data_IF_017459880990
#
_entry.id   IF_017459880990
#
_cell.length_a   1.000
_cell.length_b   1.000
_cell.length_c   1.000
_cell.angle_alpha   90.00
_cell.angle_beta   90.00
_cell.angle_gamma   90.00
#
_symmetry.space_group_name_H-M   'P 1'
#
loop_
_entity.id
_entity.type
_entity.pdbx_description
1 polymer ?
#
# COMPACT_ATOMS: atom_id res chain seq x y z
N UNK A 1 12.70 38.87 38.23
CA UNK A 1 10.78 39.13 38.54
C UNK A 1 10.41 39.16 36.70
N UNK A 2 11.03 39.66 36.00
CA UNK A 2 10.55 39.89 34.20
C UNK A 2 10.54 38.54 33.42
N UNK A 3 11.74 37.81 33.65
CA UNK A 3 12.09 36.76 33.08
C UNK A 3 10.86 35.28 33.63
N UNK A 4 10.44 35.18 35.16
CA UNK A 4 9.38 34.57 35.29
C UNK A 4 8.16 34.59 34.59
N UNK A 5 7.83 35.74 34.45
CA UNK A 5 6.85 36.52 33.59
C UNK A 5 6.26 36.10 31.93
N UNK A 6 7.99 36.07 31.33
CA UNK A 6 8.44 35.80 30.08
C UNK A 6 7.62 34.35 29.50
N UNK A 7 8.16 33.07 30.56
CA UNK A 7 8.08 31.58 30.72
C UNK A 7 7.02 31.23 30.89
N UNK A 8 5.88 32.50 31.44
CA UNK A 8 4.73 31.97 31.82
C UNK A 8 4.02 32.19 30.55
N UNK A 9 4.52 33.03 29.68
CA UNK A 9 3.41 33.99 28.36
C UNK A 9 3.50 32.78 27.79
N UNK A 10 4.87 32.03 27.20
CA UNK A 10 5.62 31.32 26.66
C UNK A 10 4.81 29.97 26.27
N UNK A 11 4.76 29.97 27.82
CA UNK A 11 3.82 28.74 27.89
C UNK A 11 2.27 28.35 27.73
N UNK A 12 1.78 29.75 28.08
CA UNK A 12 0.11 29.67 27.88
C UNK A 12 -0.10 29.96 26.54
N UNK A 13 1.00 30.37 25.40
CA UNK A 13 0.94 30.28 23.91
C UNK A 13 1.33 29.02 23.66
N UNK A 14 2.04 28.34 23.93
CA UNK A 14 2.36 27.05 23.96
C UNK A 14 0.94 25.90 24.04
N UNK A 15 0.38 26.26 25.15
CA UNK A 15 -0.68 25.25 25.69
C UNK A 15 -2.33 26.02 24.46
N UNK A 16 -2.21 26.92 24.29
CA UNK A 16 -3.06 27.65 23.44
C UNK A 16 -2.85 27.09 22.06
N UNK A 17 -1.96 27.02 21.42
CA UNK A 17 -1.54 26.16 20.30
C UNK A 17 -1.74 24.61 20.37
N UNK A 18 -1.80 24.25 21.52
CA UNK A 18 -1.48 22.48 21.79
C UNK A 18 -2.77 22.60 21.75
N UNK A 19 -4.08 23.06 22.14
CA UNK A 19 -5.57 23.08 22.89
C UNK A 19 -6.36 23.48 20.83
N UNK A 20 -5.52 24.45 20.70
CA UNK A 20 -6.03 24.30 18.76
C UNK A 20 -5.75 23.46 17.55
N UNK A 21 -4.81 23.07 18.13
CA UNK A 21 -3.99 21.82 17.28
C UNK A 21 -5.26 20.11 17.40
N UNK A 22 -5.57 20.00 18.84
CA UNK A 22 -6.51 19.52 19.32
C UNK A 22 -7.89 19.66 18.71
N UNK A 23 -8.41 20.69 18.88
CA UNK A 23 -9.93 21.28 18.44
C UNK A 23 -10.01 20.59 16.95
N UNK A 24 -8.81 21.27 16.28
CA UNK A 24 -9.17 20.75 14.64
C UNK A 24 -8.97 19.64 14.27
N UNK A 25 -8.00 18.34 15.20
CA UNK A 25 -8.03 17.22 15.16
C UNK A 25 -9.59 16.68 15.74
N UNK A 26 -10.09 16.81 16.73
CA UNK A 26 -11.73 16.27 17.27
C UNK A 26 -12.44 16.97 16.31
N UNK A 27 -12.82 17.95 15.71
CA UNK A 27 -13.79 18.16 14.86
C UNK A 27 -13.42 17.88 13.40
N UNK A 28 -12.39 17.08 12.91
CA UNK A 28 -11.85 16.00 11.97
C UNK A 28 -12.77 15.10 12.21
N UNK A 29 -12.44 14.24 13.68
CA UNK A 29 -12.78 13.25 14.69
C UNK A 29 -13.97 13.00 14.19
N UNK A 30 -15.04 13.95 15.07
CA UNK A 30 -16.46 13.84 14.96
C UNK A 30 -17.17 13.74 13.69
N UNK A 31 -16.49 14.77 12.65
CA UNK A 31 -17.35 14.76 10.72
C UNK A 31 -17.13 12.80 10.72
N UNK A 32 -15.75 12.34 10.64
CA UNK A 32 -15.49 11.35 10.12
C UNK A 32 -16.35 9.81 11.15
N UNK A 33 -16.73 10.55 12.56
CA UNK A 33 -17.33 9.60 13.12
C UNK A 33 -18.98 9.68 12.67
N UNK A 34 -19.16 10.59 12.13
CA UNK A 34 -20.66 10.51 11.46
C UNK A 34 -21.25 9.36 10.73
N UNK A 35 -22.48 9.16 10.73
CA UNK A 35 -22.64 7.93 9.34
C UNK A 35 -22.35 8.19 8.05
N UNK A 36 -21.92 9.08 7.67
CA UNK A 36 -21.88 9.86 6.37
C UNK A 36 -20.35 9.65 6.07
N UNK A 37 -19.28 9.89 7.35
CA UNK A 37 -18.27 9.64 7.24
C UNK A 37 -17.39 8.17 7.06
N UNK A 38 -18.62 7.34 7.72
CA UNK A 38 -18.12 6.18 8.05
C UNK A 38 -18.23 5.57 6.12
N UNK A 39 -19.84 5.60 5.39
CA UNK A 39 -19.64 5.88 4.39
C UNK A 39 -18.80 5.94 2.97
N UNK A 40 -18.30 7.13 3.40
CA UNK A 40 -17.43 7.62 2.30
C UNK A 40 -15.74 6.83 2.32
N UNK A 41 -15.73 6.56 3.77
CA UNK A 41 -14.32 5.56 3.94
C UNK A 41 -14.62 4.48 3.25
N UNK A 42 -15.67 3.94 3.10
CA UNK A 42 -16.01 2.81 2.51
C UNK A 42 -16.14 2.71 1.03
N UNK A 43 -16.93 3.73 0.30
CA UNK A 43 -16.93 3.85 -0.86
C UNK A 43 -14.88 4.40 -1.53
N UNK A 44 -14.62 5.34 -0.71
CA UNK A 44 -12.99 5.13 -1.07
C UNK A 44 -11.63 4.21 -1.17
N UNK A 45 -12.26 3.42 -0.31
CA UNK A 45 -11.53 2.00 -0.24
C UNK A 45 -12.05 0.99 -1.42
N UNK A 46 -13.20 0.98 -1.67
CA UNK A 46 -14.22 0.24 -2.59
C UNK A 46 -13.29 0.41 -3.64
N UNK A 47 -13.53 2.20 -4.05
CA UNK A 47 -12.89 2.67 -4.70
C UNK A 47 -11.40 2.39 -4.82
N UNK A 48 -10.23 2.46 -4.49
CA UNK A 48 -8.49 2.04 -4.55
C UNK A 48 -8.67 0.71 -4.64
N UNK A 49 -9.22 0.11 -3.94
CA UNK A 49 -9.53 -1.67 -3.99
C UNK A 49 -9.68 -2.15 -5.77
N UNK A 50 -10.68 -1.49 -6.45
CA UNK A 50 -10.82 -1.55 -7.63
C UNK A 50 -10.49 -1.21 -8.31
N UNK A 51 -9.62 0.50 -7.98
CA UNK A 51 -8.94 1.32 -8.88
C UNK A 51 -7.55 0.01 -9.21
N UNK A 52 -7.24 -0.47 -8.49
CA UNK A 52 -5.56 -1.28 -8.07
C UNK A 52 -5.74 -2.58 -8.95
N UNK A 53 -7.15 -3.06 -8.70
CA UNK A 53 -7.74 -4.34 -9.80
C UNK A 53 -7.47 -4.40 -10.77
N UNK A 54 -8.45 -2.69 -11.57
CA UNK A 54 -8.99 -2.41 -12.64
C UNK A 54 -7.57 -1.84 -13.24
N UNK A 55 -7.29 -1.36 -12.97
CA UNK A 55 -6.24 -0.35 -13.46
C UNK A 55 -5.02 -1.07 -14.51
N UNK A 56 -4.60 -2.37 -13.79
CA UNK A 56 -3.92 -3.66 -14.72
C UNK A 56 -4.32 -4.10 -15.50
N UNK A 57 -5.76 -4.53 -15.40
CA UNK A 57 -6.42 -5.22 -16.57
C UNK A 57 -6.94 -4.01 -17.47
N UNK A 58 -6.81 -3.20 -17.50
CA UNK A 58 -7.55 -2.02 -17.86
C UNK A 58 -6.05 -1.87 -19.13
N UNK A 59 -5.06 -1.64 -18.61
CA UNK A 59 -3.26 -1.52 -19.07
C UNK A 59 -3.50 -3.20 -20.16
N UNK A 60 -3.83 -3.91 -19.96
CA UNK A 60 -3.15 -5.22 -20.24
C UNK A 60 -4.47 -5.21 -21.43
N UNK A 61 -5.58 -5.06 -21.77
CA UNK A 61 -6.54 -5.10 -22.68
C UNK A 61 -6.76 -4.12 -23.65
N UNK A 62 -6.41 -2.68 -22.98
CA UNK A 62 -6.81 -1.77 -24.38
C UNK A 62 -4.82 -1.34 -24.86
N UNK A 63 -4.02 -2.09 -24.17
CA UNK A 63 -2.63 -2.11 -24.74
C UNK A 63 -1.88 -3.03 -24.88
N UNK A 64 -1.29 -3.61 -26.52
CA UNK A 64 -0.45 -4.79 -26.75
C UNK A 64 0.57 -4.61 -26.39
N UNK A 65 0.65 -5.02 -24.75
CA UNK A 65 2.19 -4.15 -23.97
C UNK A 65 2.00 -5.67 -23.15
N UNK A 66 3.19 -6.47 -23.91
CA UNK A 66 3.82 -8.00 -23.42
C UNK A 66 4.48 -7.64 -22.59
N UNK A 67 3.71 -8.63 -21.40
CA UNK A 67 4.75 -8.69 -20.44
C UNK A 67 5.96 -9.83 -20.20
N UNK A 68 6.80 -8.96 -20.39
CA UNK A 68 8.59 -9.56 -20.64
C UNK A 68 8.66 -10.39 -18.55
N UNK A 69 8.88 -11.40 -19.02
CA UNK A 69 9.45 -12.81 -17.64
C UNK A 69 10.31 -12.67 -18.18
N UNK A 70 11.62 -12.58 -16.96
CA UNK A 70 12.53 -12.80 -16.63
C UNK A 70 12.65 -13.75 -15.53
N UNK A 71 13.02 -14.59 -15.57
CA UNK A 71 13.46 -16.03 -15.00
C UNK A 71 14.92 -16.84 -15.30
N UNK A 72 15.41 -17.11 -14.25
CA UNK A 72 16.55 -17.94 -14.17
C UNK A 72 16.23 -19.39 -13.84
N UNK A 73 16.54 -20.54 -15.11
CA UNK A 73 16.75 -21.52 -15.37
C UNK A 73 18.16 -22.40 -14.86
N UNK A 74 18.23 -22.72 -13.54
CA UNK A 74 19.26 -23.50 -13.79
C UNK A 74 18.94 -25.12 -14.83
N UNK A 75 19.86 -24.51 -15.64
CA UNK A 75 20.16 -25.44 -17.02
C UNK A 75 21.61 -26.49 -16.73
N UNK A 76 21.56 -27.49 -15.89
CA UNK A 76 22.24 -28.69 -15.90
C UNK A 76 22.31 -29.29 -14.30
N UNK A 77 22.31 -30.90 -14.89
CA UNK A 77 22.13 -31.44 -13.73
C UNK A 77 21.46 -32.96 -13.90
N UNK A 78 21.11 -32.90 -15.17
CA UNK A 78 20.89 -34.11 -15.51
C UNK A 78 21.76 -35.40 -15.39
N UNK A 79 21.59 -36.02 -14.61
CA UNK A 79 22.78 -37.11 -14.11
C UNK A 79 24.15 -36.42 -13.10
N UNK A 80 23.33 -36.57 -12.19
CA UNK A 80 24.95 -35.96 -11.14
C UNK A 80 26.31 -35.15 -11.18
N UNK A 81 25.86 -33.82 -12.27
CA UNK A 81 26.98 -33.21 -12.27
C UNK A 81 27.86 -33.69 -13.48
N UNK A 82 27.63 -34.79 -14.68
CA UNK A 82 28.16 -35.94 -15.42
C UNK A 82 28.80 -34.58 -16.64
N UNK A 83 27.71 -33.85 -16.56
CA UNK A 83 27.67 -33.15 -18.08
C UNK A 83 28.14 -31.79 -17.67
N UNK A 84 28.80 -31.41 -16.84
CA UNK A 84 29.41 -30.19 -16.49
C UNK A 84 28.56 -29.49 -15.67
N UNK A 85 28.96 -28.33 -14.75
CA UNK A 85 28.84 -27.45 -13.60
C UNK A 85 27.70 -26.82 -14.25
N UNK A 86 26.74 -26.80 -13.01
CA UNK A 86 25.18 -26.01 -13.44
C UNK A 86 25.69 -24.13 -13.54
N UNK A 87 24.97 -24.36 -14.69
CA UNK A 87 24.89 -23.03 -15.16
C UNK A 87 23.50 -22.20 -15.07
N UNK A 88 23.51 -21.20 -14.59
CA UNK A 88 22.66 -20.36 -14.36
C UNK A 88 22.12 -19.49 -15.63
N UNK A 89 21.06 -19.61 -16.41
CA UNK A 89 20.75 -18.99 -17.55
C UNK A 89 19.63 -18.51 -17.64
N UNK A 90 19.66 -17.09 -17.80
CA UNK A 90 18.74 -15.97 -17.65
C UNK A 90 17.84 -16.16 -18.79
N UNK A 91 16.56 -16.78 -18.66
CA UNK A 91 15.56 -16.77 -19.90
C UNK A 91 14.28 -15.66 -19.84
N UNK A 92 14.26 -15.05 -21.01
CA UNK A 92 13.30 -14.06 -21.27
C UNK A 92 11.90 -14.46 -21.91
N UNK A 93 10.75 -14.71 -21.43
CA UNK A 93 9.55 -14.87 -21.77
C UNK A 93 8.42 -13.82 -22.04
N UNK A 94 8.23 -13.63 -22.84
CA UNK A 94 6.96 -12.80 -23.10
C UNK A 94 5.45 -13.55 -23.11
N UNK A 95 4.79 -13.05 -21.61
CA UNK A 95 3.46 -13.64 -21.78
C UNK A 95 2.26 -12.66 -22.34
N UNK A 96 1.17 -12.80 -23.01
CA UNK A 96 0.13 -12.06 -23.32
C UNK A 96 -1.05 -12.00 -21.88
N UNK A 97 -0.86 -10.78 -21.28
CA UNK A 97 -2.02 -10.63 -20.48
C UNK A 97 -1.19 -9.76 -18.98
N UNK A 98 -2.12 -10.17 -17.93
CA UNK A 98 -1.84 -9.92 -16.79
C UNK A 98 -0.78 -10.75 -15.88
N UNK A 99 0.23 -10.78 -15.55
CA UNK A 99 1.55 -11.15 -14.63
C UNK A 99 0.82 -10.96 -13.42
N UNK A 100 0.51 -11.58 -12.41
CA UNK A 100 0.03 -11.98 -11.18
C UNK A 100 1.10 -12.48 -9.92
N UNK A 101 2.42 -11.90 -9.66
CA UNK A 101 3.33 -12.11 -9.05
C UNK A 101 2.64 -12.71 -7.65
N UNK A 102 3.28 -13.54 -6.86
CA UNK A 102 3.10 -13.77 -5.76
C UNK A 102 3.38 -11.87 -4.82
N UNK A 103 3.89 -11.63 -4.95
CA UNK A 103 4.80 -9.94 -4.17
C UNK A 103 2.88 -9.27 -4.66
N UNK A 104 2.69 -9.24 -5.96
CA UNK A 104 1.68 -8.40 -5.97
C UNK A 104 0.34 -9.32 -5.34
N UNK A 105 0.06 -10.12 -5.26
CA UNK A 105 -0.75 -10.75 -4.21
C UNK A 105 -0.83 -10.88 -3.25
N UNK A 106 0.29 -10.85 -2.41
CA UNK A 106 0.50 -10.37 -1.08
C UNK A 106 0.31 -8.89 -0.87
N UNK A 107 0.58 -8.14 -1.44
CA UNK A 107 0.59 -6.35 -1.34
C UNK A 107 -1.08 -6.21 -1.54
N UNK A 108 -2.21 -6.79 -2.20
CA UNK A 108 -3.49 -6.83 -2.34
C UNK A 108 -3.98 -7.23 -1.34
N UNK A 109 -3.13 -8.76 -0.42
CA UNK A 109 -4.13 -9.03 0.29
C UNK A 109 -3.80 -8.59 1.94
N UNK A 110 -2.84 -7.87 1.29
CA UNK A 110 -2.08 -6.71 3.10
C UNK A 110 -3.45 -5.41 2.81
N UNK A 111 -3.31 -5.05 1.75
CA UNK A 111 -4.61 -3.74 1.83
C UNK A 111 -6.00 -4.59 2.06
N UNK A 112 -5.97 -5.15 1.83
CA UNK A 112 -7.61 -5.81 1.92
C UNK A 112 -7.43 -6.26 3.82
N UNK A 113 -6.62 -7.22 3.94
CA UNK A 113 -6.60 -6.83 5.57
C UNK A 113 -6.54 -6.26 6.34
N UNK A 114 -5.38 -4.52 5.76
CA UNK A 114 -5.70 -3.60 6.37
C UNK A 114 -7.11 -3.08 6.65
N UNK A 115 -8.01 -3.16 5.36
CA UNK A 115 -9.51 -2.26 5.92
C UNK A 115 -10.18 -3.40 6.49
N UNK A 116 -10.11 -4.81 6.09
CA UNK A 116 -11.39 -5.46 6.93
C UNK A 116 -10.65 -5.62 8.64
N UNK A 117 -9.44 -5.98 8.01
CA UNK A 117 -9.16 -5.96 10.19
C UNK A 117 -9.35 -5.30 10.68
N UNK A 118 -8.88 -3.88 10.38
CA UNK A 118 -8.86 -2.36 10.94
C UNK A 118 -10.89 -2.04 11.65
N UNK A 119 -11.27 -2.90 11.25
CA UNK A 119 -12.80 -3.45 11.23
C UNK A 119 -13.12 -4.37 12.17
N UNK A 120 -12.06 -5.12 12.94
CA UNK A 120 -12.56 -6.08 13.39
C UNK A 120 -11.95 -5.61 14.93
N UNK A 121 -10.85 -4.94 15.07
CA UNK A 121 -10.77 -4.51 16.47
C UNK A 121 -11.40 -3.04 17.07
N UNK A 122 -12.51 -3.31 17.17
CA UNK A 122 -13.58 -2.70 17.83
C UNK A 122 -14.30 -3.60 19.14
#
# INVERSE_FOLDING_TARGET
>A
MKHKAEERKERHAEHIRASERRHLSEASRVRAASVAGKWIRRGLVAAIVFAVILAPFIVTVFTDAATVLQYTEQTGGKLFGLFGPAKEAVRFESVDGLLVTPETRQALLAVVAFYFGQGAAK
#
